data_IF_522025745328
#
_entry.id   IF_522025745328
#
_cell.length_a   1.000
_cell.length_b   1.000
_cell.length_c   1.000
_cell.angle_alpha   90.00
_cell.angle_beta   90.00
_cell.angle_gamma   90.00
#
_symmetry.space_group_name_H-M   'P 1'
#
loop_
_entity.id
_entity.type
_entity.pdbx_description
1 polymer ?
#
# COMPACT_ATOMS: atom_id res chain seq x y z
N UNK A 1 26.73 -2.04 -8.90
CA UNK A 1 26.64 -1.84 -7.65
C UNK A 1 27.41 -2.87 -7.24
N UNK A 2 28.24 -2.99 -5.91
CA UNK A 2 29.03 -4.14 -5.83
C UNK A 2 27.98 -4.85 -4.36
N UNK A 3 28.22 -6.16 -3.99
CA UNK A 3 27.89 -6.92 -3.37
C UNK A 3 27.89 -6.41 -1.71
N UNK A 4 28.82 -5.73 -1.28
CA UNK A 4 29.34 -5.03 -0.20
C UNK A 4 28.47 -3.65 -0.07
N UNK A 5 27.92 -2.79 -1.27
CA UNK A 5 27.20 -1.91 -1.83
C UNK A 5 25.63 -1.91 -1.73
N UNK A 6 25.31 -3.35 -1.53
CA UNK A 6 23.88 -4.20 -1.75
C UNK A 6 23.60 -4.06 -0.20
N UNK A 7 24.52 -5.00 0.67
CA UNK A 7 24.44 -5.11 1.98
C UNK A 7 24.68 -3.68 2.97
N UNK A 8 25.05 -3.28 2.63
CA UNK A 8 25.38 -1.75 3.26
C UNK A 8 23.76 -0.78 3.49
N UNK A 9 23.40 -0.89 2.29
CA UNK A 9 21.95 -0.36 2.20
C UNK A 9 20.95 -1.31 2.56
N UNK A 10 21.17 -2.58 2.33
CA UNK A 10 20.11 -3.69 3.29
C UNK A 10 20.00 -3.68 5.04
N UNK A 11 21.33 -3.05 5.45
CA UNK A 11 21.68 -2.92 7.20
C UNK A 11 21.25 -1.11 7.69
N UNK A 12 21.93 -0.07 6.50
CA UNK A 12 21.66 1.21 7.43
C UNK A 12 20.27 1.80 7.49
N UNK A 13 20.23 3.01 7.49
CA UNK A 13 19.31 3.84 7.52
C UNK A 13 18.22 3.48 6.52
N UNK A 14 16.73 3.54 6.81
CA UNK A 14 15.94 3.40 5.93
C UNK A 14 15.74 4.73 4.67
N UNK A 15 16.09 4.47 3.07
CA UNK A 15 16.00 6.29 2.86
C UNK A 15 14.76 6.56 2.93
N UNK A 16 14.62 8.25 2.66
CA UNK A 16 13.32 8.49 2.90
C UNK A 16 13.10 8.69 1.62
N UNK A 17 11.41 8.59 1.59
CA UNK A 17 10.34 8.81 0.63
C UNK A 17 10.26 10.31 -0.27
N UNK A 18 10.48 10.04 -1.30
CA UNK A 18 10.65 11.67 -1.80
C UNK A 18 9.13 12.15 -1.13
N UNK A 19 9.51 13.59 -0.97
CA UNK A 19 8.39 14.03 0.14
C UNK A 19 6.91 14.39 -0.49
N UNK A 20 7.02 14.08 -1.71
CA UNK A 20 5.58 14.52 -2.59
C UNK A 20 4.96 13.12 -2.09
N UNK A 21 5.28 11.91 -2.30
CA UNK A 21 4.58 10.76 -1.82
C UNK A 21 3.91 11.22 -0.41
N UNK A 22 4.66 10.83 0.40
CA UNK A 22 3.75 11.24 1.80
C UNK A 22 2.63 12.37 2.03
N UNK A 23 2.82 13.13 1.25
CA UNK A 23 2.43 14.81 1.29
C UNK A 23 1.03 14.23 0.55
N UNK A 24 1.31 13.66 -1.11
CA UNK A 24 -0.04 12.95 -1.70
C UNK A 24 -1.41 12.15 -1.12
N UNK A 25 -0.45 11.08 -0.13
CA UNK A 25 -1.10 10.13 0.50
C UNK A 25 -1.86 10.63 1.76
N UNK A 26 -1.46 11.97 2.70
CA UNK A 26 -1.94 12.73 3.16
C UNK A 26 -3.31 13.13 2.74
N UNK A 27 -3.10 14.31 1.60
CA UNK A 27 -4.30 14.38 0.62
C UNK A 27 -5.48 13.34 0.36
N UNK A 28 -4.74 12.58 0.38
CA UNK A 28 -6.32 11.07 -0.23
C UNK A 28 -6.47 10.90 1.57
N UNK A 29 -6.11 10.63 2.14
CA UNK A 29 -6.61 10.33 3.79
C UNK A 29 -7.25 10.75 4.13
N UNK A 30 -7.29 12.60 3.77
CA UNK A 30 -7.76 13.68 4.35
C UNK A 30 -9.15 13.66 3.64
N UNK A 31 -9.22 13.51 2.27
CA UNK A 31 -10.31 13.69 1.11
C UNK A 31 -11.38 12.31 1.60
N UNK A 32 -10.36 11.28 1.57
CA UNK A 32 -11.22 9.82 2.30
C UNK A 32 -12.07 10.36 3.30
N UNK A 33 -11.81 10.79 4.68
CA UNK A 33 -12.06 10.90 5.73
C UNK A 33 -13.24 11.19 5.45
N UNK A 34 -13.32 13.21 4.91
CA UNK A 34 -14.49 13.57 4.34
C UNK A 34 -15.43 13.09 3.78
N UNK A 35 -14.82 12.46 2.90
CA UNK A 35 -16.32 11.67 1.64
C UNK A 35 -16.70 10.73 3.04
N UNK A 36 -15.71 9.76 3.70
CA UNK A 36 -16.65 8.86 4.58
C UNK A 36 -17.52 9.45 5.45
N UNK A 37 -17.17 11.01 6.12
CA UNK A 37 -18.59 11.69 6.79
C UNK A 37 -19.96 12.01 6.10
N UNK A 38 -20.26 11.71 4.98
CA UNK A 38 -21.34 11.82 4.35
C UNK A 38 -21.97 10.67 4.24
N UNK A 39 -23.43 10.87 5.05
CA UNK A 39 -24.54 9.56 5.31
C UNK A 39 -24.90 9.09 3.64
N UNK A 40 -25.53 8.16 3.36
CA UNK A 40 -25.60 7.46 2.55
C UNK A 40 -26.78 8.15 2.09
N UNK A 41 -27.72 9.02 2.81
CA UNK A 41 -29.22 9.57 2.43
C UNK A 41 -28.87 10.88 1.80
N UNK A 42 -27.68 11.45 2.42
CA UNK A 42 -27.16 12.46 1.16
C UNK A 42 -26.38 12.66 0.11
N UNK A 43 -26.19 11.35 -0.25
CA UNK A 43 -25.98 11.18 -1.89
C UNK A 43 -26.55 12.01 -3.24
N UNK A 44 -27.93 11.80 -2.55
CA UNK A 44 -28.75 12.82 -3.69
C UNK A 44 -29.07 13.87 -3.66
N UNK A 45 -28.27 15.06 -2.43
CA UNK A 45 -28.75 16.25 -2.26
C UNK A 45 -27.83 16.98 -3.28
N UNK A 46 -28.21 18.41 -3.60
CA UNK A 46 -27.39 19.19 -4.55
C UNK A 46 -26.18 19.28 -4.06
N UNK A 47 -25.58 19.08 -5.50
CA UNK A 47 -24.01 19.49 -4.98
C UNK A 47 -23.56 20.18 -6.44
N UNK A 48 -22.68 21.21 -6.07
CA UNK A 48 -22.30 22.02 -7.19
C UNK A 48 -20.73 21.74 -7.37
N UNK A 49 -20.61 21.16 -8.97
CA UNK A 49 -19.18 21.56 -9.15
C UNK A 49 -18.60 22.73 -9.98
N UNK A 50 -17.85 23.80 -9.34
CA UNK A 50 -18.14 25.00 -9.68
C UNK A 50 -19.11 25.66 -10.10
N UNK A 51 -19.19 26.47 -10.30
CA UNK A 51 -20.65 26.92 -10.60
C UNK A 51 -21.79 26.67 -11.11
N UNK A 52 -21.68 24.94 -11.69
CA UNK A 52 -22.57 24.40 -12.11
C UNK A 52 -23.30 23.33 -11.21
N UNK A 53 -24.65 23.50 -11.44
CA UNK A 53 -24.76 21.91 -10.50
C UNK A 53 -24.80 20.51 -11.30
N UNK A 54 -24.59 19.66 -10.11
CA UNK A 54 -24.18 18.09 -10.46
C UNK A 54 -25.16 17.38 -10.90
N UNK A 55 -25.73 16.59 -11.53
CA UNK A 55 -26.87 15.95 -12.56
C UNK A 55 -27.02 14.84 -11.43
N UNK A 56 -26.45 14.06 -10.38
CA UNK A 56 -26.14 12.95 -9.35
C UNK A 56 -26.11 13.88 -8.31
N UNK A 57 -25.69 15.26 -7.85
CA UNK A 57 -25.78 15.92 -6.62
C UNK A 57 -24.46 15.12 -5.87
N UNK A 58 -24.32 14.95 -4.52
CA UNK A 58 -23.15 14.82 -3.85
C UNK A 58 -22.22 13.39 -4.47
N UNK A 59 -23.20 12.63 -4.62
CA UNK A 59 -22.67 11.09 -5.52
C UNK A 59 -21.48 11.64 -6.15
N UNK A 60 -21.66 11.93 -7.14
CA UNK A 60 -20.85 12.55 -8.29
C UNK A 60 -19.90 13.56 -7.67
N UNK A 61 -19.55 14.20 -6.60
CA UNK A 61 -18.81 14.91 -5.80
C UNK A 61 -17.79 13.80 -5.06
N UNK A 62 -18.34 12.67 -5.26
CA UNK A 62 -17.66 11.36 -4.73
C UNK A 62 -16.39 11.11 -5.79
N UNK A 63 -17.11 10.62 -6.85
CA UNK A 63 -16.55 9.80 -8.02
C UNK A 63 -15.32 11.27 -8.56
N UNK A 64 -15.83 12.53 -8.57
CA UNK A 64 -14.54 13.27 -8.67
C UNK A 64 -13.93 13.27 -8.52
N UNK A 65 -13.47 12.73 -6.85
CA UNK A 65 -11.97 12.34 -6.07
C UNK A 65 -11.30 11.27 -6.71
N UNK A 66 -11.75 10.46 -7.79
CA UNK A 66 -11.68 8.93 -7.90
C UNK A 66 -11.16 9.83 -9.54
N UNK A 67 -11.61 10.75 -10.24
CA UNK A 67 -11.34 11.21 -11.75
C UNK A 67 -10.18 12.22 -11.37
N UNK A 68 -10.27 12.95 -10.59
CA UNK A 68 -9.13 13.80 -10.04
C UNK A 68 -7.88 12.87 -10.11
N UNK A 69 -7.50 11.32 -9.42
CA UNK A 69 -6.46 10.44 -8.96
C UNK A 69 -5.94 10.10 -10.58
N UNK A 70 -7.17 9.78 -10.99
CA UNK A 70 -6.85 9.29 -12.55
C UNK A 70 -6.24 10.42 -13.77
N UNK A 71 -7.17 11.65 -13.16
CA UNK A 71 -6.65 12.88 -14.12
C UNK A 71 -5.28 12.92 -13.90
N UNK A 72 -3.93 12.63 -13.07
CA UNK A 72 -3.22 12.77 -12.07
C UNK A 72 -2.26 11.90 -12.63
N UNK A 73 -2.78 10.58 -12.60
CA UNK A 73 -2.02 9.44 -13.06
C UNK A 73 -1.78 9.23 -14.59
N UNK A 74 -2.57 9.85 -15.50
CA UNK A 74 -2.33 10.13 -16.88
C UNK A 74 -1.59 11.28 -16.75
N UNK A 75 -1.40 12.00 -16.03
CA UNK A 75 -0.33 13.19 -16.15
C UNK A 75 1.03 13.11 -16.00
N UNK A 76 1.41 12.40 -15.12
CA UNK A 76 2.58 10.77 -14.45
C UNK A 76 3.02 10.47 -15.54
N UNK A 77 2.11 9.67 -16.25
CA UNK A 77 2.10 8.65 -17.80
C UNK A 77 2.52 9.50 -18.74
N UNK A 78 2.35 10.89 -18.93
CA UNK A 78 3.50 11.58 -19.48
C UNK A 78 4.71 12.05 -19.12
N UNK A 79 4.71 12.65 -18.15
CA UNK A 79 5.56 13.42 -17.17
C UNK A 79 7.21 11.79 -17.10
N UNK A 80 6.78 10.92 -17.08
CA UNK A 80 7.40 9.80 -17.38
C UNK A 80 8.06 9.66 -18.49
N UNK A 81 6.99 9.56 -19.57
CA UNK A 81 7.29 9.10 -21.06
C UNK A 81 8.88 9.89 -21.30
N UNK A 82 9.69 8.83 -22.07
CA UNK A 82 10.95 9.40 -21.92
C UNK A 82 12.07 9.30 -20.99
N UNK A 83 11.83 9.14 -19.85
CA UNK A 83 12.77 9.00 -18.29
C UNK A 83 13.13 7.98 -18.93
N UNK A 84 14.50 7.98 -17.89
CA UNK A 84 14.95 6.33 -17.79
C UNK A 84 14.43 5.59 -17.29
N UNK A 85 14.22 4.07 -17.28
CA UNK A 85 13.95 2.95 -16.86
C UNK A 85 13.73 2.97 -15.31
N UNK A 86 12.67 2.48 -14.43
CA UNK A 86 12.97 2.29 -13.02
C UNK A 86 14.10 1.18 -12.96
N UNK A 87 14.33 0.97 -11.94
CA UNK A 87 15.15 -0.22 -11.26
C UNK A 87 14.31 -1.54 -11.72
N UNK A 88 14.84 -2.47 -11.83
CA UNK A 88 14.00 -3.88 -12.21
C UNK A 88 13.46 -4.20 -10.79
N UNK A 89 13.83 -3.85 -9.77
CA UNK A 89 13.32 -4.23 -8.34
C UNK A 89 12.25 -3.34 -8.03
N UNK A 90 12.43 -2.15 -8.89
CA UNK A 90 11.06 -1.03 -8.19
C UNK A 90 9.69 -1.51 -9.73
N UNK A 91 10.03 -1.88 -9.88
CA UNK A 91 8.61 -2.30 -10.80
C UNK A 91 8.64 -3.90 -10.55
N UNK A 92 9.04 -4.57 -10.11
CA UNK A 92 8.78 -6.12 -9.29
C UNK A 92 8.25 -5.76 -8.59
N UNK A 93 8.13 -4.65 -7.63
CA UNK A 93 7.26 -4.45 -6.05
C UNK A 93 6.49 -3.60 -6.49
N UNK A 94 6.21 -2.82 -7.50
CA UNK A 94 4.97 -1.99 -7.63
C UNK A 94 3.77 -2.70 -8.25
N UNK A 95 3.11 -4.38 -8.04
CA UNK A 95 1.73 -4.87 -7.82
C UNK A 95 1.65 -4.91 -6.65
N UNK A 96 2.80 -4.79 -5.18
CA UNK A 96 2.83 -4.73 -3.90
C UNK A 96 2.08 -3.45 -3.46
N UNK A 97 2.60 -2.11 -4.31
CA UNK A 97 1.87 -0.66 -3.68
C UNK A 97 0.47 -1.18 -4.31
N UNK A 98 -0.07 -1.81 -5.61
CA UNK A 98 -1.61 -2.05 -5.69
C UNK A 98 -2.46 -2.63 -5.02
N UNK A 99 -1.30 -3.71 -4.41
CA UNK A 99 -2.69 -4.78 -3.35
C UNK A 99 -2.51 -3.89 -2.07
N UNK A 100 -1.20 -2.84 -1.55
CA UNK A 100 -1.83 -2.19 -0.32
C UNK A 100 -2.78 -1.44 -0.47
N UNK A 101 -2.85 -0.31 -1.30
CA UNK A 101 -4.16 0.57 -0.97
C UNK A 101 -5.58 -0.42 -1.51
N UNK A 102 -5.65 -1.54 -2.00
CA UNK A 102 -6.46 -2.00 -1.80
C UNK A 102 -6.89 -2.37 -0.59
N UNK A 103 -6.06 -3.36 0.07
CA UNK A 103 -6.26 -3.11 1.28
C UNK A 103 -6.51 -2.07 2.33
N UNK A 104 -5.76 -0.95 1.90
CA UNK A 104 -5.88 0.74 2.41
C UNK A 104 -7.34 1.21 2.57
N UNK A 105 -8.01 0.70 1.23
CA UNK A 105 -9.40 1.45 0.98
C UNK A 105 -10.26 0.79 1.51
N UNK A 106 -10.22 -0.44 1.94
CA UNK A 106 -11.37 -1.44 2.85
C UNK A 106 -10.81 -1.00 4.39
N UNK A 107 -9.71 -1.09 4.89
CA UNK A 107 -9.72 -0.70 6.25
C UNK A 107 -10.25 0.85 6.58
N UNK A 108 -9.96 1.93 5.30
CA UNK A 108 -10.69 3.38 5.57
C UNK A 108 -11.67 3.40 6.14
N UNK A 109 -12.81 2.62 5.98
CA UNK A 109 -14.13 2.20 6.40
C UNK A 109 -14.65 1.33 7.29
N UNK A 110 -13.46 0.77 7.62
CA UNK A 110 -13.55 -0.21 8.83
C UNK A 110 -13.38 0.21 10.37
N UNK A 111 -14.49 -0.45 11.09
CA UNK A 111 -14.69 0.57 12.25
C UNK A 111 -13.88 -0.67 13.46
N UNK A 112 -13.53 -0.20 14.32
CA UNK A 112 -12.43 -0.70 15.31
C UNK A 112 -13.36 -1.89 16.05
N UNK A 113 -14.61 -1.59 16.01
CA UNK A 113 -15.32 -2.68 16.65
C UNK A 113 -15.51 -3.65 16.01
N UNK A 114 -15.15 -4.20 14.65
CA UNK A 114 -14.93 -5.27 14.16
C UNK A 114 -13.62 -6.14 14.27
N UNK A 115 -12.40 -5.25 14.51
CA UNK A 115 -11.34 -6.30 14.67
C UNK A 115 -11.00 -7.68 15.16
N UNK A 116 -11.83 -7.52 16.72
CA UNK A 116 -12.09 -8.92 17.37
C UNK A 116 -12.85 -9.80 17.28
N UNK A 117 -14.04 -9.12 17.05
CA UNK A 117 -15.05 -9.92 16.43
C UNK A 117 -15.25 -11.29 15.43
N UNK A 118 -15.28 -12.26 16.53
CA UNK A 118 -15.34 -13.99 15.74
C UNK A 118 -16.18 -13.92 15.16
N UNK A 119 -15.57 -14.36 13.85
CA UNK A 119 -16.71 -14.39 12.14
C UNK A 119 -17.37 -15.53 12.83
N UNK A 120 -16.69 -16.98 12.68
CA UNK A 120 -17.10 -18.16 13.18
C UNK A 120 -16.11 -19.21 13.74
N UNK A 121 -16.41 -20.14 14.01
CA UNK A 121 -15.58 -20.64 15.12
C UNK A 121 -14.45 -21.47 14.04
N UNK A 122 -13.06 -21.58 14.95
CA UNK A 122 -12.14 -21.87 13.95
C UNK A 122 -11.47 -21.02 13.09
N UNK A 123 -12.60 -19.80 12.56
CA UNK A 123 -11.67 -18.49 11.92
C UNK A 123 -11.00 -17.25 12.62
N UNK A 124 -10.51 -16.46 11.67
CA UNK A 124 -9.72 -15.76 12.20
C UNK A 124 -10.45 -13.86 12.17
N UNK A 125 -9.94 -13.37 13.14
CA UNK A 125 -10.59 -12.31 13.43
C UNK A 125 -10.32 -11.37 12.20
N UNK A 126 -10.69 -10.02 11.88
CA UNK A 126 -9.89 -9.15 11.40
C UNK A 126 -8.91 -8.50 11.53
N UNK A 127 -8.74 -8.77 12.73
CA UNK A 127 -7.36 -8.01 13.67
C UNK A 127 -6.18 -9.40 13.22
N UNK A 128 -6.63 -10.93 13.37
CA UNK A 128 -5.52 -12.02 13.69
C UNK A 128 -5.21 -11.77 11.88
N UNK A 129 -5.86 -11.54 11.13
CA UNK A 129 -5.55 -11.32 9.83
C UNK A 129 -4.97 -10.43 8.98
N UNK A 130 -4.65 -9.23 9.77
CA UNK A 130 -4.03 -7.87 9.58
C UNK A 130 -3.05 -8.44 10.48
N UNK A 131 -2.58 -8.57 11.30
CA UNK A 131 -1.29 -9.00 12.43
C UNK A 131 -0.32 -9.94 11.48
N UNK A 132 -1.17 -10.96 11.07
CA UNK A 132 -0.26 -11.79 10.01
C UNK A 132 0.26 -11.50 8.70
N UNK A 133 -0.81 -10.69 8.22
CA UNK A 133 -0.25 -9.98 7.01
C UNK A 133 1.16 -9.29 6.94
N UNK A 134 0.75 -8.09 8.27
CA UNK A 134 1.95 -7.19 8.09
C UNK A 134 3.04 -7.88 9.19
N UNK A 135 2.96 -8.91 9.28
CA UNK A 135 4.13 -10.38 9.95
C UNK A 135 4.77 -10.40 8.89
N UNK A 136 4.10 -10.99 8.58
CA UNK A 136 4.18 -11.88 6.76
C UNK A 136 5.10 -10.37 5.20
N UNK A 137 5.05 -9.39 5.34
CA UNK A 137 5.58 -8.13 4.89
C UNK A 137 6.86 -8.52 5.73
N UNK A 138 6.79 -7.98 6.93
CA UNK A 138 8.23 -8.06 7.41
C UNK A 138 9.45 -8.71 7.38
N UNK A 139 8.50 -10.32 7.80
CA UNK A 139 9.79 -11.28 7.46
C UNK A 139 9.70 -11.71 5.78
N UNK A 140 8.73 -11.52 5.25
CA UNK A 140 9.51 -11.66 3.78
C UNK A 140 10.71 -10.46 3.28
N UNK A 141 10.77 -9.60 3.67
CA UNK A 141 11.75 -8.25 3.75
C UNK A 141 13.04 -8.56 4.57
N UNK A 142 12.80 -9.41 5.69
CA UNK A 142 13.87 -9.70 6.70
C UNK A 142 14.53 -10.72 5.76
N UNK A 143 13.97 -11.50 5.53
CA UNK A 143 14.46 -12.82 5.28
C UNK A 143 14.81 -13.07 3.65
N UNK A 144 14.29 -12.32 2.56
CA UNK A 144 14.76 -11.31 1.89
C UNK A 144 16.13 -10.63 1.68
N UNK A 145 16.73 -9.85 2.83
CA UNK A 145 18.26 -9.46 2.93
C UNK A 145 18.59 -10.28 3.04
N UNK A 146 18.50 -11.52 4.28
CA UNK A 146 19.25 -12.43 4.56
C UNK A 146 19.84 -13.28 3.74
N UNK A 147 18.51 -13.99 2.51
CA UNK A 147 19.30 -14.49 1.06
C UNK A 147 20.18 -13.78 0.46
N UNK A 148 19.83 -12.51 0.38
CA UNK A 148 21.04 -11.74 -0.25
C UNK A 148 22.51 -11.47 0.50
N UNK A 149 22.59 -12.05 1.40
CA UNK A 149 23.79 -11.40 2.36
C UNK A 149 24.51 -12.72 2.25
N UNK A 150 23.59 -13.84 1.38
CA UNK A 150 24.58 -14.95 1.68
C UNK A 150 25.64 -15.39 0.41
N UNK A 151 26.74 -16.21 1.08
CA UNK A 151 27.67 -16.55 0.15
C UNK A 151 26.65 -16.84 -1.33
N UNK A 152 27.17 -16.65 -2.62
CA UNK A 152 26.69 -17.67 -3.95
C UNK A 152 27.51 -18.99 -4.52
N UNK A 153 26.96 -19.77 -4.83
CA UNK A 153 27.59 -20.96 -4.87
C UNK A 153 26.97 -22.10 -4.40
N UNK A 154 28.02 -22.95 -4.01
CA UNK A 154 28.13 -24.51 -3.61
C UNK A 154 28.06 -23.82 -1.51
N UNK A 155 28.47 -22.71 -1.42
CA UNK A 155 28.62 -22.42 0.42
C UNK A 155 26.75 -21.81 0.85
N UNK A 156 26.27 -21.47 -0.71
CA UNK A 156 25.01 -21.05 -0.35
C UNK A 156 24.29 -22.03 0.45
N UNK A 157 23.22 -21.83 2.05
CA UNK A 157 22.73 -22.82 2.66
C UNK A 157 21.21 -23.43 1.70
N UNK A 158 21.07 -24.35 2.25
CA UNK A 158 19.38 -24.63 1.45
C UNK A 158 18.72 -24.52 2.08
N UNK A 159 18.70 -23.98 3.43
CA UNK A 159 17.51 -23.04 3.82
C UNK A 159 17.85 -21.84 5.07
N UNK A 160 17.32 -21.44 5.33
CA UNK A 160 17.35 -20.24 6.38
C UNK A 160 17.83 -21.41 7.54
N UNK A 161 18.87 -21.15 8.18
CA UNK A 161 19.21 -21.45 9.14
C UNK A 161 18.29 -21.31 10.66
N UNK A 162 18.98 -21.99 11.79
CA UNK A 162 17.86 -21.83 13.26
C UNK A 162 18.57 -20.73 13.83
N UNK A 163 19.83 -20.06 13.63
CA UNK A 163 20.61 -18.66 14.07
C UNK A 163 19.76 -17.64 13.21
N UNK A 164 19.82 -17.95 12.35
CA UNK A 164 18.89 -16.78 11.61
C UNK A 164 17.41 -16.74 11.85
N UNK A 165 16.57 -17.70 12.16
CA UNK A 165 15.19 -17.64 12.72
C UNK A 165 15.26 -16.97 14.17
N UNK A 166 15.92 -17.60 14.72
CA UNK A 166 16.42 -17.16 15.96
C UNK A 166 16.77 -15.26 16.22
N UNK A 167 18.09 -14.90 15.20
CA UNK A 167 17.60 -13.66 15.47
C UNK A 167 16.20 -13.09 14.78
N UNK A 168 15.67 -13.27 13.48
CA UNK A 168 14.37 -12.92 13.50
C UNK A 168 13.75 -12.68 14.50
N UNK A 169 13.61 -13.67 15.21
CA UNK A 169 12.68 -13.28 16.82
C UNK A 169 12.97 -12.19 17.15
N UNK A 170 14.29 -11.90 17.61
CA UNK A 170 14.80 -11.25 18.18
C UNK A 170 14.71 -9.65 17.30
N UNK A 171 14.96 -9.99 16.29
CA UNK A 171 15.21 -8.05 15.83
C UNK A 171 13.17 -7.95 15.16
N UNK A 172 12.60 -8.89 15.00
CA UNK A 172 10.79 -8.52 14.44
C UNK A 172 9.94 -8.41 15.60
N UNK A 173 9.31 -7.86 15.45
CA UNK A 173 8.18 -7.49 16.62
C UNK A 173 7.15 -9.14 16.38
N UNK A 174 6.86 -9.70 17.14
CA UNK A 174 5.88 -10.63 17.88
C UNK A 174 4.32 -10.91 16.53
N UNK A 175 3.82 -11.56 15.98
CA UNK A 175 2.77 -11.09 15.05
C UNK A 175 1.97 -10.66 15.81
N UNK A 176 1.49 -11.20 17.18
CA UNK A 176 0.44 -10.76 17.79
C UNK A 176 0.39 -8.94 17.79
N UNK A 177 1.51 -8.63 18.01
CA UNK A 177 2.39 -7.12 18.47
C UNK A 177 1.51 -6.16 16.69
N UNK A 178 1.82 -6.79 16.14
CA UNK A 178 1.90 -5.97 14.36
C UNK A 178 0.02 -5.55 14.41
N UNK A 179 -0.76 -6.97 15.11
CA UNK A 179 -2.52 -6.51 14.86
C UNK A 179 -2.50 -5.41 16.10
N UNK A 180 -1.50 -5.16 17.32
CA UNK A 180 -2.60 -4.00 18.27
C UNK A 180 -2.59 -2.84 17.66
N UNK A 181 -3.52 -2.08 18.28
CA UNK A 181 -4.44 -0.75 17.87
C UNK A 181 -5.58 -0.44 17.63
N UNK A 182 -5.81 0.62 17.04
CA UNK A 182 -7.06 0.94 16.15
C UNK A 182 -6.31 1.07 14.56
N UNK A 183 -7.56 0.69 13.76
CA UNK A 183 -7.59 0.16 12.41
C UNK A 183 -6.52 1.21 12.13
N UNK A 184 -6.61 2.78 12.33
CA UNK A 184 -5.76 3.57 11.88
C UNK A 184 -4.44 3.28 12.49
N UNK A 185 -3.71 2.71 13.64
CA UNK A 185 -2.43 2.50 13.84
C UNK A 185 -2.12 1.19 13.18
N UNK A 186 -2.93 0.27 12.96
CA UNK A 186 -2.27 -0.76 12.34
C UNK A 186 -2.65 -0.56 10.37
N UNK A 187 -3.00 0.24 9.85
CA UNK A 187 -2.87 0.93 8.40
C UNK A 187 -1.88 1.32 8.72
N UNK A 188 -1.32 2.23 9.54
CA UNK A 188 0.04 2.96 9.85
C UNK A 188 1.26 2.22 9.78
N UNK A 189 0.99 1.12 10.26
CA UNK A 189 2.26 -0.24 10.44
C UNK A 189 2.35 -1.07 9.05
N UNK A 190 1.16 -1.35 8.25
CA UNK A 190 1.53 -1.84 6.91
C UNK A 190 2.09 -0.81 5.83
N UNK A 191 1.64 0.56 6.18
CA UNK A 191 2.11 1.49 5.77
C UNK A 191 3.83 1.45 5.51
N UNK A 192 4.20 1.27 6.84
CA UNK A 192 5.84 1.84 7.74
C UNK A 192 6.27 0.59 6.81
N UNK A 193 6.02 -1.08 7.29
CA UNK A 193 6.07 -1.88 6.64
C UNK A 193 6.64 -2.01 5.57
N UNK A 194 5.85 -1.86 4.06
CA UNK A 194 5.83 -1.58 2.73
C UNK A 194 6.64 -0.80 2.71
N UNK A 195 7.18 0.49 2.84
CA UNK A 195 7.60 1.63 1.93
C UNK A 195 9.05 0.97 2.77
N UNK A 196 9.18 1.19 4.17
CA UNK A 196 10.53 0.54 4.86
C UNK A 196 11.39 -0.48 3.45
N UNK A 197 10.69 -1.62 3.67
CA UNK A 197 11.48 -2.52 2.32
C UNK A 197 11.19 -2.77 1.25
N UNK A 198 10.89 -1.92 0.82
CA UNK A 198 10.29 -1.05 -0.74
C UNK A 198 11.17 -0.06 -0.87
N UNK A 199 11.88 0.72 0.04
CA UNK A 199 12.77 1.65 -0.16
C UNK A 199 14.19 0.70 -0.35
N UNK A 200 14.30 0.03 0.40
CA UNK A 200 15.59 -1.14 0.68
C UNK A 200 15.99 -1.93 -0.45
N UNK A 201 15.12 -2.50 -1.35
CA UNK A 201 15.08 -3.09 -2.55
C UNK A 201 15.26 -2.42 -3.77
N UNK A 202 14.76 -1.08 -3.80
CA UNK A 202 14.49 -0.03 -4.86
C UNK A 202 15.36 0.02 -5.77
N UNK A 203 16.16 -0.71 -5.35
CA UNK A 203 17.61 -0.38 -6.01
C UNK A 203 18.68 -1.74 -7.24
N UNK A 204 17.70 -3.20 -6.39
CA UNK A 204 17.83 -4.44 -6.80
C UNK A 204 17.97 -4.10 -8.41
N UNK A 205 19.38 -4.73 -8.97
CA UNK A 205 19.45 -5.24 -10.23
C UNK A 205 19.07 -6.86 -10.65
N UNK A 206 19.14 -7.13 -11.77
CA UNK A 206 18.41 -8.02 -12.32
C UNK A 206 19.61 -9.06 -11.66
N UNK A 207 20.57 -9.07 -11.57
CA UNK A 207 21.17 -9.97 -10.99
C UNK A 207 21.58 -10.14 -9.57
N UNK A 208 21.11 -9.21 -9.15
CA UNK A 208 20.76 -9.38 -7.69
C UNK A 208 18.86 -9.96 -7.04
N UNK A 209 17.99 -9.28 -8.45
CA UNK A 209 16.52 -10.44 -8.21
C UNK A 209 16.75 -11.74 -8.79
N UNK A 210 18.25 -12.23 -9.17
CA UNK A 210 18.32 -13.62 -9.91
C UNK A 210 19.28 -14.39 -8.85
N UNK A 211 19.31 -13.71 -7.40
CA UNK A 211 19.89 -14.48 -6.32
C UNK A 211 18.88 -15.69 -5.94
N UNK A 212 19.75 -17.02 -6.40
CA UNK A 212 18.99 -17.80 -5.54
C UNK A 212 18.26 -17.95 -3.87
N UNK A 213 16.81 -18.35 -3.76
CA UNK A 213 16.53 -18.32 -2.58
C UNK A 213 16.00 -19.29 -2.10
N UNK A 214 14.99 -19.79 -1.38
CA UNK A 214 14.06 -20.80 -0.93
C UNK A 214 13.07 -20.33 -0.55
N UNK A 215 11.71 -20.80 -1.12
CA UNK A 215 10.38 -20.35 -0.16
C UNK A 215 9.51 -21.59 -0.10
N UNK A 216 8.98 -21.76 1.25
CA UNK A 216 8.57 -23.40 1.93
C UNK A 216 8.87 -24.34 1.00
N UNK A 217 10.81 -24.83 1.25
CA UNK A 217 11.51 -25.00 0.97
C UNK A 217 10.96 -25.80 -0.57
N UNK A 218 10.90 -24.81 -1.24
CA UNK A 218 10.62 -24.70 -2.91
C UNK A 218 11.97 -23.59 -3.50
N UNK A 219 13.06 -24.54 -4.41
CA UNK A 219 14.06 -23.02 -4.82
C UNK A 219 13.23 -21.87 -5.69
N UNK A 220 13.69 -21.09 -5.20
CA UNK A 220 13.40 -19.59 -6.11
C UNK A 220 14.35 -18.71 -6.07
N UNK A 221 13.81 -17.72 -6.16
CA UNK A 221 15.22 -16.43 -6.53
C UNK A 221 14.35 -15.23 -5.47
N UNK A 222 15.28 -14.28 -5.47
CA UNK A 222 14.48 -12.71 -5.00
C UNK A 222 13.40 -11.91 -5.49
N UNK A 223 13.21 -12.05 -7.13
CA UNK A 223 12.22 -11.71 -8.24
C UNK A 223 10.80 -12.32 -7.45
N UNK A 224 10.92 -13.58 -7.37
CA UNK A 224 9.91 -14.40 -7.12
C UNK A 224 9.29 -14.23 -5.37
N UNK A 225 10.42 -13.97 -4.25
CA UNK A 225 10.12 -13.61 -2.74
C UNK A 225 9.57 -12.20 -2.87
N UNK A 226 10.16 -11.13 -3.88
CA UNK A 226 9.44 -9.91 -3.98
C UNK A 226 8.29 -9.84 -4.48
N UNK A 227 7.90 -10.68 -5.40
CA UNK A 227 6.48 -10.85 -6.04
C UNK A 227 5.78 -11.52 -4.67
N UNK A 228 5.66 -12.26 -3.72
CA UNK A 228 4.97 -12.51 -2.70
C UNK A 228 4.63 -11.81 -2.70
N UNK A 229 5.05 -10.70 -1.98
CA UNK A 229 4.64 -9.64 -1.63
C UNK A 229 2.74 -9.19 -1.67
N UNK A 230 2.99 -8.35 -2.59
CA UNK A 230 1.65 -8.26 -3.34
C UNK A 230 0.56 -9.19 -3.25
N UNK A 231 1.11 -10.54 -3.30
CA UNK A 231 0.01 -11.30 -3.60
C UNK A 231 -0.23 -12.10 -2.29
N UNK A 232 0.42 -12.13 -1.62
CA UNK A 232 0.29 -12.17 0.29
C UNK A 232 -0.69 -11.08 0.54
N UNK A 233 -0.23 -9.42 0.46
CA UNK A 233 -1.43 -8.56 0.77
C UNK A 233 -2.99 -9.29 0.36
N UNK A 234 -3.19 -9.31 -1.45
CA UNK A 234 -3.99 -9.66 -1.85
C UNK A 234 -4.94 -10.72 -1.12
N UNK A 235 -3.99 -11.87 -0.75
CA UNK A 235 -4.61 -13.32 0.00
C UNK A 235 -5.17 -12.97 0.98
N UNK A 236 -4.81 -12.17 2.07
CA UNK A 236 -5.33 -11.50 3.24
C UNK A 236 -6.16 -10.41 3.04
N UNK A 237 -6.49 -10.41 1.98
CA UNK A 237 -7.13 -8.95 1.64
C UNK A 237 -8.38 -9.60 1.45
N UNK A 238 -8.49 -10.94 0.58
CA UNK A 238 -9.29 -11.62 0.40
C UNK A 238 -10.52 -12.56 1.21
N UNK A 239 -9.09 -13.05 2.45
CA UNK A 239 -9.24 -13.58 3.37
C UNK A 239 -10.14 -12.38 4.75
N UNK A 240 -9.65 -11.18 4.70
CA UNK A 240 -10.29 -10.47 5.79
C UNK A 240 -12.23 -9.56 4.64
N UNK A 241 -12.18 -9.79 3.53
CA UNK A 241 -13.52 -9.45 2.27
C UNK A 241 -14.27 -11.07 2.98
N UNK A 242 -13.94 -12.07 3.68
CA UNK A 242 -14.99 -13.22 3.84
C UNK A 242 -15.33 -13.06 5.08
N UNK A 243 -13.96 -12.52 6.14
CA UNK A 243 -14.30 -12.09 7.61
C UNK A 243 -15.93 -11.10 7.65
N UNK A 244 -15.58 -9.77 6.82
CA UNK A 244 -16.74 -9.10 7.13
C UNK A 244 -17.81 -9.86 6.33
N UNK A 245 -17.72 -10.48 5.69
CA UNK A 245 -19.30 -10.98 5.07
C UNK A 245 -19.91 -11.81 6.12
N UNK A 246 -19.00 -13.11 6.61
CA UNK A 246 -19.66 -13.72 7.92
C UNK A 246 -19.93 -12.85 8.86
N UNK A 247 -19.48 -11.37 8.97
CA UNK A 247 -19.61 -10.93 9.74
C UNK A 247 -21.21 -9.76 9.77
N UNK A 248 -21.99 -10.32 8.84
CA UNK A 248 -22.69 -9.37 8.38
C UNK A 248 -22.30 -8.03 7.67
N UNK A 249 -20.85 -7.79 7.80
CA UNK A 249 -20.93 -5.77 7.50
C UNK A 249 -20.88 -6.04 5.70
N UNK A 250 -21.82 -4.90 5.39
CA UNK A 250 -21.94 -4.36 3.98
C UNK A 250 -21.09 -2.93 3.60
N UNK A 251 -20.73 -3.18 3.31
CA UNK A 251 -20.14 -1.33 2.21
C UNK A 251 -21.19 -0.67 1.81
N UNK A 252 -21.06 0.61 2.82
CA UNK A 252 -22.23 1.24 1.98
C UNK A 252 -21.73 2.26 0.55
N UNK A 253 -22.94 2.78 -0.03
CA UNK A 253 -22.17 3.39 -1.33
C UNK A 253 -20.98 3.99 -1.36
N UNK A 254 -21.47 5.14 -0.70
CA UNK A 254 -19.90 5.64 -0.26
C UNK A 254 -18.35 5.07 0.09
N UNK A 255 -18.61 3.83 1.07
CA UNK A 255 -17.23 2.98 1.25
C UNK A 255 -16.62 2.48 0.57
N UNK A 256 -17.73 2.23 -0.63
CA UNK A 256 -17.29 1.57 -2.29
C UNK A 256 -16.85 2.60 -2.87
N UNK A 257 -17.02 4.10 -2.84
CA UNK A 257 -16.57 4.51 -3.77
C UNK A 257 -15.26 5.01 -3.63
N UNK A 258 -15.30 5.11 -1.95
CA UNK A 258 -13.71 5.64 -1.62
C UNK A 258 -13.00 4.25 -1.54
N UNK A 259 -13.72 3.25 -1.62
CA UNK A 259 -12.63 1.99 -2.09
C UNK A 259 -12.09 2.18 -3.74
N UNK A 260 -12.93 2.36 -4.37
CA UNK A 260 -12.27 2.89 -5.98
C UNK A 260 -11.23 4.23 -5.87
N UNK A 261 -11.66 5.04 -5.01
CA UNK A 261 -10.37 6.15 -4.86
C UNK A 261 -8.97 5.84 -4.55
N UNK A 262 -8.73 4.74 -3.52
CA UNK A 262 -7.81 3.78 -2.67
C UNK A 262 -7.21 3.29 -3.99
N UNK A 263 -8.15 2.25 -4.48
CA UNK A 263 -7.63 1.76 -5.96
C UNK A 263 -6.96 2.59 -6.81
N UNK A 264 -7.48 3.69 -7.27
CA UNK A 264 -7.08 4.88 -8.51
C UNK A 264 -5.48 5.08 -8.02
N UNK A 265 -5.45 5.28 -6.58
CA UNK A 265 -4.55 6.22 -6.09
C UNK A 265 -3.48 4.97 -5.70
N UNK A 266 -3.37 3.55 -5.63
CA UNK A 266 -2.98 2.39 -5.85
C UNK A 266 -2.45 2.11 -7.06
N UNK A 267 -2.95 2.42 -8.83
CA UNK A 267 -2.75 2.28 -9.51
C UNK A 267 -1.71 3.66 -10.45
N UNK A 268 -2.09 4.72 -9.59
CA UNK A 268 -1.05 6.34 -9.45
C UNK A 268 0.42 5.94 -8.90
N UNK A 269 0.29 5.43 -7.81
CA UNK A 269 1.54 5.48 -6.86
C UNK A 269 2.45 4.32 -7.40
N UNK A 270 1.91 3.31 -7.75
CA UNK A 270 2.69 2.20 -8.51
C UNK A 270 3.71 2.54 -9.30
N UNK A 271 3.60 3.54 -10.26
CA UNK A 271 4.31 4.22 -11.42
C UNK A 271 5.28 5.19 -10.87
N UNK A 272 5.64 5.13 -9.28
CA UNK A 272 6.21 6.31 -9.30
C UNK A 272 6.96 6.22 -7.58
N UNK A 273 6.41 4.91 -7.20
CA UNK A 273 6.96 4.58 -5.76
C UNK A 273 7.61 2.86 -6.06
N UNK A 274 8.37 2.59 -5.09
CA UNK A 274 9.57 3.81 -4.05
C UNK A 274 9.95 4.84 -4.18
N UNK A 275 10.59 4.37 -6.02
CA UNK A 275 11.53 5.47 -6.03
C UNK A 275 11.02 6.48 -7.95
N UNK A 276 10.48 7.19 -7.85
CA UNK A 276 10.68 7.27 -9.26
C UNK A 276 11.87 7.47 -10.55
N UNK A 277 11.50 7.64 -11.89
CA UNK A 277 12.85 7.92 -12.63
C UNK A 277 13.49 8.67 -12.22
N UNK A 278 14.77 8.78 -12.44
CA UNK A 278 16.10 10.08 -11.75
C UNK A 278 15.14 11.31 -13.28
N UNK A 279 15.42 12.46 -12.44
CA UNK A 279 14.92 13.64 -12.84
C UNK A 279 13.44 13.86 -13.43
N UNK A 280 12.37 13.21 -13.11
CA UNK A 280 11.15 12.81 -12.81
C UNK A 280 10.31 14.02 -11.54
N UNK A 281 11.21 13.70 -10.58
CA UNK A 281 10.91 14.19 -9.28
C UNK A 281 9.89 15.28 -9.17
N UNK A 282 10.27 16.89 -9.83
CA UNK A 282 9.98 17.42 -9.53
C UNK A 282 8.45 17.94 -9.98
N UNK A 283 8.38 17.20 -11.30
CA UNK A 283 7.07 17.50 -12.33
C UNK A 283 6.64 16.28 -11.53
N UNK A 284 6.92 15.37 -11.07
CA UNK A 284 5.58 14.07 -9.91
C UNK A 284 5.20 14.96 -9.28
N UNK A 285 6.46 15.59 -8.30
CA UNK A 285 5.98 16.74 -6.65
C UNK A 285 4.55 17.81 -7.97
N UNK A 286 4.94 18.37 -8.36
CA UNK A 286 3.95 19.44 -8.68
C UNK A 286 2.41 18.43 -9.35
N UNK A 287 2.58 17.35 -10.30
CA UNK A 287 1.20 16.64 -10.18
C UNK A 287 0.48 16.19 -8.82
N UNK A 288 1.15 15.81 -7.64
CA UNK A 288 0.82 15.52 -6.34
C UNK A 288 0.17 16.41 -5.74
N UNK A 289 0.78 17.44 -5.99
CA UNK A 289 0.19 18.78 -5.06
C UNK A 289 -1.09 19.46 -5.56
N UNK A 290 -0.96 19.75 -6.72
CA UNK A 290 -2.25 19.69 -7.25
C UNK A 290 -3.15 18.78 -7.47
N UNK A 291 -3.22 18.17 -7.71
CA UNK A 291 -4.70 16.39 -7.19
C UNK A 291 -4.44 16.36 -5.79
N UNK A 292 -3.12 16.87 -4.78
CA UNK A 292 -4.07 16.69 -3.16
C UNK A 292 -4.26 17.88 -3.34
N UNK A 293 -4.85 18.92 -3.71
CA UNK A 293 -5.57 20.42 -3.24
C UNK A 293 -6.57 20.43 -3.97
N UNK A 294 -7.15 19.87 -5.34
CA UNK A 294 -8.21 19.36 -5.70
C UNK A 294 -9.02 18.52 -4.97
N UNK A 295 -8.17 16.94 -5.02
CA UNK A 295 -9.01 16.46 -3.84
C UNK A 295 -9.47 16.80 -2.64
N UNK A 296 -8.81 17.22 -1.58
CA UNK A 296 -8.94 17.95 -0.62
C UNK A 296 -10.05 19.21 -0.81
N UNK A 297 -9.94 19.71 -1.71
CA UNK A 297 -10.84 20.83 -1.99
C UNK A 297 -12.35 19.86 -2.39
N UNK A 298 -12.36 19.57 -3.26
CA UNK A 298 -13.65 18.81 -4.16
C UNK A 298 -14.42 17.68 -2.82
N UNK A 299 -13.40 17.10 -1.88
CA UNK A 299 -14.27 16.34 -0.78
C UNK A 299 -14.62 17.45 0.47
N UNK A 300 -14.36 18.43 0.88
CA UNK A 300 -14.83 19.28 1.83
C UNK A 300 -16.03 20.29 1.26
N UNK A 301 -16.15 20.12 -0.55
CA UNK A 301 -17.29 20.60 -0.50
C UNK A 301 -18.12 19.67 -0.68
N UNK A 302 -17.99 18.41 -1.20
CA UNK A 302 -19.36 17.71 -0.95
C UNK A 302 -19.71 17.53 0.16
N UNK A 303 -19.08 17.03 1.22
CA UNK A 303 -19.22 17.07 2.49
C UNK A 303 -20.01 18.47 3.36
N UNK A 304 -19.57 19.63 2.73
CA UNK A 304 -20.48 20.67 3.26
C UNK A 304 -21.66 20.39 2.59
N UNK A 305 -21.91 20.18 1.37
CA UNK A 305 -23.20 20.38 0.98
C UNK A 305 -24.90 18.96 1.29
N UNK A 306 -23.16 17.89 2.36
CA UNK A 306 -24.11 17.48 2.76
C UNK A 306 -24.89 17.60 4.06
N UNK A 307 -24.10 17.89 5.28
CA UNK A 307 -24.71 18.98 5.88
C UNK A 307 -25.69 20.12 6.27
N UNK A 308 -25.92 20.46 4.59
CA UNK A 308 -26.74 21.65 4.44
C UNK A 308 -28.13 21.58 4.48
#
# INVERSE_FOLDING_TARGET
MTTLDVLSTLRGPVPALVSSIPAGRAALAAAAADYLAIPAEALESPWKWGEHESPDGIRYGIYRGTETVEAAAAEIERALAGAPARSPAAVRIAPTTVARWALQGRLAALDDALLDRVPREGEWTARRTLAHTIDGQRSYGWFSRWWVSQPAGPDRPARVTPEAEASSATELPGEDAEGLGTVAEIRERLDSVVDEWSLRFARFSDDTLAVQATWAGIPVDISFRLGRWGSHIAEHTIQLDKTLDWLGHRPTEVQRIVLELHNAWGRLESRIFPMPPAGTEAAIADILQRAGETLVSEARSARAAAEA
#
